data_IF_198315120649
#
_entry.id   IF_198315120649
#
_cell.length_a   1.000
_cell.length_b   1.000
_cell.length_c   1.000
_cell.angle_alpha   90.00
_cell.angle_beta   90.00
_cell.angle_gamma   90.00
#
_symmetry.space_group_name_H-M   'P 1'
#
loop_
_entity.id
_entity.type
_entity.pdbx_description
1 polymer ?
#
# COMPACT_ATOMS: atom_id res chain seq x y z
N UNK A 1 3.42 -17.60 2.07
CA UNK A 1 3.65 -15.95 3.02
C UNK A 1 2.28 -15.68 3.95
N UNK A 2 2.66 -15.74 4.92
CA UNK A 2 1.59 -15.59 6.28
C UNK A 2 1.24 -13.98 5.91
N UNK A 3 0.15 -13.91 7.04
CA UNK A 3 -0.33 -12.09 7.43
C UNK A 3 0.91 -11.97 8.36
N UNK A 4 0.55 -10.81 8.88
CA UNK A 4 1.43 -10.03 10.10
C UNK A 4 0.29 -9.66 10.69
N UNK A 5 0.65 -9.16 11.98
CA UNK A 5 -0.37 -8.54 12.77
C UNK A 5 0.52 -6.63 12.69
N UNK A 6 -0.46 -6.03 13.70
CA UNK A 6 0.44 -4.92 13.62
C UNK A 6 -0.68 -4.05 13.61
N UNK A 7 -0.95 -2.47 14.43
CA UNK A 7 -1.35 -1.65 13.98
C UNK A 7 -2.63 -1.60 13.23
N UNK A 8 -3.74 -1.08 13.58
CA UNK A 8 -5.29 -0.97 12.97
C UNK A 8 -5.04 0.29 11.50
N UNK A 9 -5.22 -0.23 10.70
CA UNK A 9 -4.83 1.20 10.19
C UNK A 9 -6.35 1.82 9.99
N UNK A 10 -5.41 3.20 9.83
CA UNK A 10 -6.96 4.28 10.26
C UNK A 10 -6.80 4.99 8.82
N UNK A 11 -8.09 4.99 8.37
CA UNK A 11 -8.52 5.33 7.09
C UNK A 11 -8.73 7.46 7.55
N UNK A 12 -7.88 8.35 6.37
CA UNK A 12 -8.20 9.77 6.85
C UNK A 12 -9.90 10.12 6.10
N UNK A 13 -10.21 11.08 6.94
CA UNK A 13 -11.42 11.20 6.80
C UNK A 13 -12.19 11.28 5.68
N UNK A 14 -13.55 10.87 5.14
CA UNK A 14 -13.74 10.54 4.25
C UNK A 14 -13.41 9.14 3.32
N UNK A 15 -12.55 8.81 3.57
CA UNK A 15 -12.29 7.66 3.24
C UNK A 15 -12.74 6.04 3.79
N UNK A 16 -12.89 4.81 3.14
CA UNK A 16 -12.84 3.38 3.92
C UNK A 16 -12.21 2.65 3.00
N UNK A 17 -12.34 1.21 3.25
CA UNK A 17 -11.77 0.03 2.84
C UNK A 17 -12.33 -0.17 0.94
N UNK A 18 -11.38 0.41 0.54
CA UNK A 18 -11.43 0.14 -1.11
C UNK A 18 -10.57 -0.96 -1.69
N UNK A 19 -11.07 -2.32 -2.57
CA UNK A 19 -10.15 -2.99 -3.20
C UNK A 19 -9.55 -2.60 -4.46
N UNK A 20 -7.96 -1.86 -4.53
CA UNK A 20 -7.28 -1.09 -5.64
C UNK A 20 -6.64 -2.27 -6.51
N UNK A 21 -7.09 -1.94 -7.48
CA UNK A 21 -6.15 -2.99 -8.40
C UNK A 21 -5.68 -2.03 -9.41
N UNK A 22 -4.51 -3.07 -10.22
CA UNK A 22 -3.45 -2.59 -11.17
C UNK A 22 -4.13 -1.36 -12.07
N UNK A 23 -3.45 -0.17 -12.15
CA UNK A 23 -4.04 0.61 -13.14
C UNK A 23 -4.72 1.82 -12.55
N UNK A 24 -5.09 1.28 -11.18
CA UNK A 24 -5.94 3.02 -10.72
C UNK A 24 -5.13 3.99 -10.06
N UNK A 25 -5.64 5.11 -10.09
CA UNK A 25 -5.12 6.03 -9.86
C UNK A 25 -5.24 6.15 -7.60
N UNK A 26 -4.41 6.11 -6.89
CA UNK A 26 -4.65 6.25 -5.52
C UNK A 26 -4.40 8.23 -5.26
N UNK A 27 -5.82 8.29 -4.51
CA UNK A 27 -5.69 10.02 -3.98
C UNK A 27 -4.02 10.12 -3.25
N UNK A 28 -3.73 11.36 -3.46
CA UNK A 28 -2.77 11.92 -3.31
C UNK A 28 -2.27 11.89 -1.87
N UNK A 29 -3.45 12.02 -0.89
CA UNK A 29 -3.38 11.98 0.35
C UNK A 29 -2.37 10.47 1.10
N UNK A 30 -2.75 9.58 0.41
CA UNK A 30 -2.14 8.24 0.55
C UNK A 30 -0.52 8.13 -0.06
N UNK A 31 0.15 9.47 -0.35
CA UNK A 31 1.06 9.41 -1.10
C UNK A 31 2.37 9.97 -0.14
N UNK A 32 2.14 10.18 1.64
CA UNK A 32 2.82 10.46 1.98
C UNK A 32 3.56 9.66 2.69
N UNK A 33 4.92 9.72 3.55
CA UNK A 33 5.42 8.84 4.33
C UNK A 33 4.64 8.00 5.54
N UNK A 34 3.39 8.90 6.05
CA UNK A 34 2.42 8.07 7.02
C UNK A 34 1.92 6.82 6.39
N UNK A 35 2.00 6.63 5.31
CA UNK A 35 1.37 5.43 4.77
C UNK A 35 2.34 4.41 4.26
N UNK A 36 3.74 4.72 3.92
CA UNK A 36 4.24 3.73 3.40
C UNK A 36 5.12 2.56 4.24
N UNK A 37 5.26 1.54 3.73
CA UNK A 37 5.59 0.44 3.84
C UNK A 37 6.95 -0.05 4.04
N UNK A 38 7.75 -0.53 4.47
CA UNK A 38 9.46 -0.75 4.51
C UNK A 38 9.50 -2.04 4.50
N UNK A 39 8.71 -2.96 5.75
CA UNK A 39 8.61 -4.22 5.50
C UNK A 39 8.70 -4.85 4.81
N UNK A 40 8.45 -4.45 3.66
CA UNK A 40 7.97 -5.72 2.50
C UNK A 40 8.72 -6.92 2.51
N UNK A 41 9.86 -6.93 2.86
CA UNK A 41 11.28 -8.10 2.78
C UNK A 41 10.35 -9.47 3.48
N UNK A 42 9.53 -8.85 4.57
CA UNK A 42 9.72 -10.06 5.85
C UNK A 42 7.96 -10.59 5.30
N UNK A 43 7.42 -9.63 4.38
CA UNK A 43 6.18 -10.71 3.01
C UNK A 43 6.81 -10.80 1.98
N UNK A 44 7.76 -11.25 1.50
CA UNK A 44 8.03 -11.89 0.44
C UNK A 44 8.07 -11.26 -0.65
N UNK A 45 7.97 -9.65 -0.39
CA UNK A 45 7.55 -9.09 -1.42
C UNK A 45 9.22 -7.97 -2.39
N UNK A 46 9.19 -8.20 -3.20
CA UNK A 46 10.19 -7.57 -3.84
C UNK A 46 10.27 -6.07 -3.64
N UNK A 47 11.67 -5.28 -3.48
CA UNK A 47 11.99 -4.29 -3.07
C UNK A 47 10.81 -3.11 -4.74
N UNK A 48 10.77 -2.00 -3.73
CA UNK A 48 10.16 -1.31 -4.87
C UNK A 48 10.95 -0.57 -6.06
N UNK A 49 10.69 -0.30 -6.93
CA UNK A 49 11.44 0.37 -8.39
C UNK A 49 11.69 1.69 -7.57
N UNK A 50 13.04 2.18 -8.47
CA UNK A 50 12.71 4.04 -8.39
C UNK A 50 11.66 4.33 -8.82
N UNK A 51 11.30 5.32 -7.31
CA UNK A 51 10.19 6.11 -7.79
C UNK A 51 8.46 5.98 -7.10
N UNK A 52 8.84 4.32 -6.81
CA UNK A 52 7.91 3.59 -6.62
C UNK A 52 7.87 3.28 -4.84
N UNK A 53 6.72 2.96 -4.34
CA UNK A 53 6.93 2.28 -3.10
C UNK A 53 6.04 1.46 -2.61
N UNK A 54 6.08 1.03 -1.75
CA UNK A 54 4.77 0.40 -0.78
C UNK A 54 3.73 1.18 -0.26
N UNK A 55 2.98 1.05 -0.04
CA UNK A 55 2.07 1.85 0.41
C UNK A 55 0.98 0.86 0.95
N UNK A 56 0.57 1.07 2.44
CA UNK A 56 -0.30 0.17 3.22
C UNK A 56 -1.30 0.87 3.08
N UNK A 57 -2.97 0.31 2.86
CA UNK A 57 -4.03 0.41 2.63
C UNK A 57 -4.55 0.09 3.10
N UNK A 58 -4.93 -0.19 4.15
CA UNK A 58 -5.91 -0.93 5.02
C UNK A 58 -5.05 -2.94 5.36
N UNK A 59 -5.79 -3.96 4.97
CA UNK A 59 -5.37 -4.88 5.15
C UNK A 59 -3.83 -5.65 4.09
N UNK A 60 -4.04 -4.55 2.93
CA UNK A 60 -3.39 -4.45 1.32
C UNK A 60 -2.22 -3.80 1.20
N UNK A 61 -1.23 -3.90 0.63
CA UNK A 61 -0.39 -3.17 0.06
C UNK A 61 0.06 -3.19 -0.97
N UNK A 62 -0.14 -1.66 -1.61
CA UNK A 62 0.06 -1.29 -3.22
C UNK A 62 1.22 -0.76 -3.24
N UNK A 63 1.40 -1.42 -4.73
CA UNK A 63 2.94 -0.64 -5.05
C UNK A 63 2.39 0.66 -6.14
N UNK A 64 2.90 1.96 -5.66
CA UNK A 64 2.39 2.92 -6.28
C UNK A 64 3.15 3.97 -6.76
N UNK A 65 3.36 4.20 -7.96
CA UNK A 65 4.29 5.41 -8.23
C UNK A 65 4.02 6.71 -8.00
N UNK A 66 4.77 6.82 -7.12
CA UNK A 66 4.64 8.74 -6.76
C UNK A 66 4.67 9.90 -6.83
N UNK A 67 4.82 9.78 -8.29
CA UNK A 67 4.64 10.48 -9.40
C UNK A 67 3.34 10.98 -9.90
N UNK A 68 2.41 9.52 -10.19
CA UNK A 68 1.65 9.64 -11.18
C UNK A 68 0.25 9.30 -10.03
N UNK A 69 0.88 8.27 -9.02
CA UNK A 69 -0.38 7.82 -7.97
C UNK A 69 -1.05 6.46 -8.33
N UNK A 70 -0.30 6.26 -9.39
CA UNK A 70 -0.50 4.82 -10.46
C UNK A 70 -0.26 3.89 -9.54
N UNK A 71 -1.24 2.78 -9.50
CA UNK A 71 -1.20 1.80 -8.54
C UNK A 71 -0.58 0.60 -9.82
N UNK A 72 0.82 0.09 -9.28
CA UNK A 72 1.33 -0.82 -10.07
C UNK A 72 1.62 -2.56 -9.92
N UNK A 73 1.04 -2.94 -8.75
CA UNK A 73 0.78 -3.93 -8.25
C UNK A 73 0.39 -3.83 -6.58
N UNK A 74 -0.45 -5.11 -7.04
CA UNK A 74 -1.05 -5.00 -5.33
C UNK A 74 -0.71 -6.72 -4.49
N UNK A 75 -0.92 -6.59 -3.30
CA UNK A 75 -0.45 -7.71 -2.35
C UNK A 75 -1.60 -7.95 -1.09
N UNK A 76 -2.89 -8.27 -1.43
CA UNK A 76 -4.11 -8.61 -0.77
C UNK A 76 -3.91 -9.47 0.49
N UNK A 77 -4.35 -8.56 1.32
CA UNK A 77 -4.77 -9.53 2.51
C UNK A 77 -3.48 -9.73 3.50
N UNK A 78 -2.22 -8.91 3.26
CA UNK A 78 -1.16 -8.99 4.08
C UNK A 78 -1.28 -8.80 5.35
N UNK A 79 -2.18 -7.77 5.95
CA UNK A 79 -1.87 -7.56 7.34
C UNK A 79 -3.66 -8.05 7.67
N UNK A 80 -3.79 -8.52 9.22
CA UNK A 80 -4.56 -9.30 10.01
C UNK A 80 -5.46 -7.69 10.19
#
# INVERSE_FOLDING_TARGET
>A
MGRIGGPAFRYPPGYAYQRWTVGLLLPAIFLSQAYYYDGYAALGLYPPPPGSRWVRYGPDLLLVNLTTGRVEDVAYGVFL
#
